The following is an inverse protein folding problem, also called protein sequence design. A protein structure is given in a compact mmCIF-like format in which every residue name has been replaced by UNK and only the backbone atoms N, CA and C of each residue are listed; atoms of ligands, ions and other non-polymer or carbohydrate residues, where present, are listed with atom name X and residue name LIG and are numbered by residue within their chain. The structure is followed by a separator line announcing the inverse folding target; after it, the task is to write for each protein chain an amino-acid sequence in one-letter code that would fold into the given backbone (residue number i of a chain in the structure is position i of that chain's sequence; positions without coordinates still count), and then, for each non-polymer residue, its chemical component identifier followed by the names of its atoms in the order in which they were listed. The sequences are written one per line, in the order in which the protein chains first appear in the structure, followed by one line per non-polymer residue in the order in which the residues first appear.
data_IF_886112283072
#
_entry.id   IF_886112283072
#
_cell.length_a   1.000
_cell.length_b   1.000
_cell.length_c   1.000
_cell.angle_alpha   90.00
_cell.angle_beta   90.00
_cell.angle_gamma   90.00
#
_symmetry.space_group_name_H-M   'P 1'
#
loop_
_entity.id
_entity.type
_entity.pdbx_description
1 polymer ?
#
# COMPACT_ATOMS: atom_id res chain seq x y z
N UNK A 1 10.81 -45.42 -45.54
CA UNK A 1 9.78 -44.59 -45.49
C UNK A 1 9.14 -43.85 -44.28
N UNK A 2 8.48 -44.93 -43.25
CA UNK A 2 7.87 -44.84 -41.81
C UNK A 2 8.34 -44.35 -40.79
N UNK A 3 9.94 -44.61 -40.63
CA UNK A 3 10.97 -43.92 -39.75
C UNK A 3 11.37 -42.49 -39.52
N UNK A 4 11.32 -42.28 -41.03
CA UNK A 4 11.45 -40.07 -40.83
C UNK A 4 10.31 -39.62 -40.52
N UNK A 5 8.89 -39.88 -40.74
CA UNK A 5 7.90 -39.24 -40.86
C UNK A 5 7.38 -39.35 -38.86
N UNK A 6 7.87 -40.17 -38.33
CA UNK A 6 7.64 -40.59 -36.79
C UNK A 6 8.13 -39.65 -36.46
N UNK A 7 9.77 -39.41 -36.60
CA UNK A 7 10.08 -38.22 -35.88
C UNK A 7 9.83 -37.02 -36.27
N UNK A 8 9.46 -36.84 -37.67
CA UNK A 8 9.12 -35.50 -37.75
C UNK A 8 7.48 -35.06 -36.57
N UNK A 9 6.85 -35.98 -36.15
CA UNK A 9 5.62 -35.88 -35.44
C UNK A 9 5.82 -35.50 -34.17
N UNK A 10 7.02 -36.75 -33.41
CA UNK A 10 7.63 -36.49 -32.28
C UNK A 10 8.07 -35.11 -31.75
N UNK A 11 8.65 -34.49 -33.13
CA UNK A 11 9.69 -33.20 -32.70
C UNK A 11 8.92 -32.36 -33.06
N UNK A 12 7.68 -32.45 -34.08
CA UNK A 12 6.67 -31.26 -34.13
C UNK A 12 5.53 -31.53 -32.56
N UNK A 13 5.44 -32.43 -31.82
CA UNK A 13 4.27 -32.40 -30.41
C UNK A 13 5.32 -31.76 -29.43
N UNK A 14 6.61 -32.10 -29.28
CA UNK A 14 7.83 -31.16 -28.52
C UNK A 14 7.65 -29.92 -28.44
N UNK A 15 7.75 -29.30 -30.03
CA UNK A 15 7.45 -27.71 -30.02
C UNK A 15 6.40 -27.00 -29.91
N UNK A 16 5.30 -27.60 -29.88
CA UNK A 16 3.83 -27.22 -29.50
C UNK A 16 3.59 -27.02 -27.88
N UNK A 17 3.87 -28.24 -27.28
CA UNK A 17 4.02 -28.25 -25.95
C UNK A 17 5.40 -27.11 -25.02
N UNK A 18 6.57 -27.24 -25.42
CA UNK A 18 7.28 -26.01 -25.25
C UNK A 18 6.89 -23.90 -25.58
N UNK A 19 6.21 -24.51 -26.42
CA UNK A 19 5.74 -22.65 -26.90
C UNK A 19 4.30 -22.23 -26.17
N UNK A 20 3.06 -23.51 -25.89
CA UNK A 20 2.45 -23.39 -25.39
C UNK A 20 2.55 -23.51 -23.63
N UNK A 21 3.67 -23.95 -22.79
CA UNK A 21 4.33 -23.96 -22.05
C UNK A 21 5.05 -22.48 -21.57
N UNK A 22 5.50 -22.03 -22.50
CA UNK A 22 6.38 -20.68 -22.10
C UNK A 22 5.14 -19.19 -22.23
N UNK A 23 4.15 -19.54 -23.20
CA UNK A 23 2.78 -18.44 -23.30
C UNK A 23 2.04 -18.65 -22.20
N UNK A 24 1.70 -19.21 -21.39
CA UNK A 24 1.53 -20.26 -20.32
C UNK A 24 1.87 -19.24 -19.44
N UNK A 25 3.41 -19.26 -18.69
CA UNK A 25 4.19 -18.71 -17.47
C UNK A 25 3.71 -17.21 -17.94
N UNK A 26 4.32 -16.72 -19.20
CA UNK A 26 4.08 -15.14 -19.30
C UNK A 26 3.10 -14.52 -18.76
N UNK A 27 1.64 -15.15 -18.89
CA UNK A 27 0.33 -14.54 -19.15
C UNK A 27 0.09 -14.86 -17.17
N UNK A 28 0.97 -15.97 -16.74
CA UNK A 28 1.27 -15.39 -15.45
C UNK A 28 1.75 -14.95 -14.65
N UNK A 29 3.16 -14.84 -15.05
CA UNK A 29 3.72 -13.54 -14.42
C UNK A 29 2.81 -12.16 -14.62
N UNK A 30 2.67 -11.85 -16.07
CA UNK A 30 1.76 -10.46 -16.30
C UNK A 30 0.87 -10.13 -15.78
N UNK A 31 -0.03 -11.62 -15.10
CA UNK A 31 -1.24 -10.94 -14.17
C UNK A 31 -0.77 -10.93 -12.55
N UNK A 32 -0.02 -11.21 -12.14
CA UNK A 32 0.67 -11.30 -10.95
C UNK A 32 1.14 -10.03 -10.99
N UNK A 33 1.67 -9.65 -11.24
CA UNK A 33 2.66 -8.38 -11.88
C UNK A 33 1.63 -7.06 -11.84
N UNK A 34 0.10 -7.53 -12.35
CA UNK A 34 -1.06 -6.58 -12.54
C UNK A 34 -1.55 -6.62 -11.33
N UNK A 35 -1.65 -7.70 -10.56
CA UNK A 35 -2.76 -7.55 -9.21
C UNK A 35 -1.81 -7.01 -8.08
N UNK A 36 -0.37 -7.30 -8.12
CA UNK A 36 0.54 -6.55 -6.98
C UNK A 36 0.36 -5.10 -6.98
N UNK A 37 0.76 -4.85 -8.48
CA UNK A 37 0.19 -2.92 -8.90
C UNK A 37 -0.93 -2.63 -8.01
N UNK A 38 -1.98 -3.44 -8.46
CA UNK A 38 -3.19 -2.64 -8.13
C UNK A 38 -3.53 -3.00 -6.57
N UNK A 39 -3.44 -3.92 -5.92
CA UNK A 39 -2.80 -4.18 -4.25
C UNK A 39 -1.87 -3.22 -3.92
N UNK A 40 -1.07 -2.32 -4.72
CA UNK A 40 -0.23 -1.44 -3.79
C UNK A 40 -0.59 -0.12 -4.68
N UNK A 41 -1.51 -0.06 -5.41
CA UNK A 41 -2.67 1.20 -5.58
C UNK A 41 -3.51 1.65 -4.68
N UNK A 42 -4.09 0.39 -4.46
CA UNK A 42 -5.16 0.52 -3.24
C UNK A 42 -4.58 0.78 -1.82
N UNK A 43 -3.36 0.32 -1.45
CA UNK A 43 -2.65 0.16 -0.10
C UNK A 43 -2.56 1.82 0.24
N UNK A 44 -1.75 2.59 -1.16
CA UNK A 44 -1.18 3.80 -1.34
C UNK A 44 -2.51 4.28 -0.81
N UNK A 45 -4.04 4.39 -1.84
CA UNK A 45 -4.79 4.68 -2.26
C UNK A 45 -5.33 5.31 -0.25
N UNK A 46 -5.29 3.81 0.45
CA UNK A 46 -6.26 3.87 1.87
C UNK A 46 -4.98 4.81 2.82
N UNK A 47 -3.47 4.75 2.39
CA UNK A 47 -2.84 5.77 3.13
C UNK A 47 -2.90 7.59 2.99
N UNK A 48 -3.21 7.74 1.51
CA UNK A 48 -3.68 9.01 1.36
C UNK A 48 -4.83 9.35 1.75
N UNK A 49 -5.93 8.48 2.23
CA UNK A 49 -6.79 9.03 2.58
C UNK A 49 -7.06 9.15 4.58
N UNK A 50 -6.17 8.42 4.57
CA UNK A 50 -5.71 8.43 6.25
C UNK A 50 -4.66 9.41 6.81
N UNK A 51 -4.36 10.14 5.88
CA UNK A 51 -3.71 11.52 5.98
C UNK A 51 -4.67 12.31 6.13
N UNK A 52 -5.63 12.16 5.23
CA UNK A 52 -7.00 13.48 5.10
C UNK A 52 -7.28 13.35 7.16
N UNK A 53 -7.68 12.15 7.35
CA UNK A 53 -8.17 11.84 8.79
C UNK A 53 -7.36 12.57 9.18
N UNK A 54 -6.16 12.30 9.39
CA UNK A 54 -4.85 12.46 10.23
C UNK A 54 -4.85 13.64 10.31
N UNK A 55 -5.12 14.75 9.63
CA UNK A 55 -4.78 16.31 9.49
C UNK A 55 -6.08 16.83 9.52
N UNK A 56 -7.41 16.34 9.97
CA UNK A 56 -8.61 16.62 10.85
C UNK A 56 -8.61 16.29 12.53
N UNK A 57 -7.42 15.63 12.97
CA UNK A 57 -7.52 15.07 14.24
C UNK A 57 -6.18 15.52 14.68
N UNK A 58 -5.45 15.84 14.34
CA UNK A 58 -3.81 16.53 14.57
C UNK A 58 -3.29 17.78 14.22
N UNK A 59 -3.11 19.13 15.19
CA UNK A 59 -2.97 20.04 14.42
C UNK A 59 -1.40 20.28 14.04
N UNK A 60 -0.80 20.62 13.27
CA UNK A 60 0.36 21.26 13.20
C UNK A 60 1.19 19.91 12.59
N UNK A 61 0.53 19.38 11.60
CA UNK A 61 1.18 18.13 11.14
C UNK A 61 2.20 18.78 10.55
N UNK A 62 3.53 18.13 9.96
CA UNK A 62 4.57 18.72 8.75
C UNK A 62 4.31 17.74 8.21
N UNK A 63 5.06 16.54 8.32
CA UNK A 63 5.46 15.38 7.97
C UNK A 63 4.50 13.97 8.62
N UNK A 64 4.24 13.29 7.69
CA UNK A 64 3.79 11.55 8.27
C UNK A 64 4.69 10.63 7.25
N UNK A 65 5.09 9.78 7.34
CA UNK A 65 5.82 8.65 7.29
C UNK A 65 5.09 7.19 7.55
N UNK A 66 4.37 6.59 6.76
CA UNK A 66 4.33 5.13 6.90
C UNK A 66 5.03 4.14 7.03
N UNK A 67 4.92 3.74 8.13
CA UNK A 67 5.82 2.50 8.51
C UNK A 67 5.54 1.08 8.37
N UNK A 68 4.49 1.02 8.02
CA UNK A 68 3.53 -0.39 8.27
C UNK A 68 2.10 -0.05 8.54
N UNK A 69 1.06 -1.08 7.51
CA UNK A 69 -0.28 -1.02 6.87
C UNK A 69 -0.58 -2.88 7.48
N UNK A 70 -1.77 -2.74 7.78
CA UNK A 70 -1.97 -4.13 7.97
C UNK A 70 -3.73 -4.23 8.14
N UNK A 71 -4.53 -4.94 7.09
CA UNK A 71 -5.55 -4.80 6.67
C UNK A 71 -5.79 -5.88 8.05
N UNK A 72 -7.52 -5.76 8.56
CA UNK A 72 -8.37 -6.73 9.41
C UNK A 72 -9.51 -7.12 7.82
N UNK A 73 -9.75 -8.44 7.69
CA UNK A 73 -10.73 -8.33 6.80
C UNK A 73 -12.17 -8.64 8.11
N UNK A 74 -11.86 -9.28 9.22
CA UNK A 74 -12.93 -9.31 9.95
C UNK A 74 -13.70 -8.00 10.35
N UNK A 75 -13.03 -6.99 10.39
CA UNK A 75 -13.32 -5.63 11.45
C UNK A 75 -14.09 -4.43 10.05
N UNK A 76 -12.72 -5.07 8.89
CA UNK A 76 -12.35 -3.56 7.40
C UNK A 76 -11.73 -2.70 8.41
N UNK A 77 -10.84 -2.83 8.94
CA UNK A 77 -10.30 -1.96 9.72
C UNK A 77 -8.83 -2.18 9.17
N UNK A 78 -8.52 -0.69 8.44
CA UNK A 78 -6.43 -0.72 8.79
C UNK A 78 -6.16 -0.55 9.86
N UNK A 79 -4.95 -1.22 10.39
CA UNK A 79 -4.07 -0.62 10.93
C UNK A 79 -2.74 0.09 10.74
N UNK A 80 -2.21 1.23 10.92
CA UNK A 80 -1.57 1.52 10.51
C UNK A 80 -0.52 2.18 11.74
N UNK A 81 0.77 2.07 11.37
CA UNK A 81 1.92 2.86 12.19
C UNK A 81 2.85 3.84 11.63
N UNK A 82 2.59 4.82 11.55
CA UNK A 82 3.23 6.37 11.24
C UNK A 82 3.93 6.89 12.37
N UNK A 83 5.14 7.58 11.89
CA UNK A 83 6.13 8.62 12.41
C UNK A 83 5.65 9.64 11.59
N UNK A 84 4.73 10.73 13.00
CA UNK A 84 4.40 12.06 12.10
C UNK A 84 5.01 13.17 13.26
N UNK A 85 5.50 13.76 12.48
CA UNK A 85 6.65 15.51 12.76
C UNK A 85 5.70 16.64 12.69
N UNK A 86 5.62 17.07 13.93
CA UNK A 86 4.86 18.05 13.68
C UNK A 86 6.14 19.10 13.39
N UNK A 87 5.23 20.83 13.20
CA UNK A 87 6.01 21.80 12.94
C UNK A 87 7.60 22.48 13.21
N UNK A 88 7.61 21.79 14.70
CA UNK A 88 8.79 21.70 15.55
C UNK A 88 9.72 21.47 15.57
N UNK A 89 9.43 20.50 14.66
CA UNK A 89 10.65 18.92 14.54
C UNK A 89 10.22 17.88 15.35
N UNK A 90 9.85 17.69 16.25
CA UNK A 90 9.52 17.01 17.06
C UNK A 90 8.45 15.78 16.52
N UNK A 91 9.00 14.37 16.99
CA UNK A 91 8.13 13.83 16.34
C UNK A 91 7.67 12.42 16.96
N UNK A 92 6.79 11.95 17.15
CA UNK A 92 6.19 10.48 17.57
C UNK A 92 6.12 9.59 16.79
N UNK A 93 6.48 7.93 16.73
CA UNK A 93 5.86 6.53 16.35
C UNK A 93 4.51 5.95 17.39
N UNK A 94 3.69 6.16 16.06
CA UNK A 94 2.34 5.52 17.01
C UNK A 94 1.04 5.05 15.85
N UNK A 95 0.71 3.82 16.33
CA UNK A 95 -0.63 2.81 15.66
C UNK A 95 -1.91 3.70 15.59
N UNK A 96 -2.54 3.42 14.44
CA UNK A 96 -3.97 4.10 14.37
C UNK A 96 -4.63 3.52 13.75
N UNK A 97 -5.81 3.42 13.69
CA UNK A 97 -7.15 2.63 13.37
C UNK A 97 -8.08 3.26 12.46
N UNK A 98 -8.31 2.83 11.02
CA UNK A 98 -8.53 3.68 10.22
C UNK A 98 -9.37 2.71 9.44
N UNK A 99 -10.14 3.75 8.74
CA UNK A 99 -11.57 2.45 8.05
C UNK A 99 -12.17 3.64 6.74
N UNK A 100 -12.37 3.23 5.42
CA UNK A 100 -12.57 4.20 4.47
C UNK A 100 -13.96 4.19 4.59
N UNK A 101 -15.33 4.02 5.03
CA UNK A 101 -16.29 4.23 5.19
C UNK A 101 -16.36 5.82 5.45
N UNK A 102 -15.45 6.29 6.43
CA UNK A 102 -15.64 7.59 7.39
C UNK A 102 -13.61 7.97 7.31
N UNK A 103 -13.85 8.21 6.10
CA UNK A 103 -12.31 8.91 5.55
C UNK A 103 -11.81 10.01 6.54
N UNK A 104 -12.61 10.97 7.19
CA UNK A 104 -12.29 12.40 8.09
C UNK A 104 -11.75 12.10 9.26
N UNK A 105 -12.08 10.59 9.46
CA UNK A 105 -12.26 9.90 11.24
C UNK A 105 -10.70 8.87 11.33
N UNK A 106 -10.45 8.91 12.23
CA UNK A 106 -9.31 8.40 12.87
C UNK A 106 -10.20 7.52 14.34
N UNK A 107 -10.35 5.88 13.87
CA UNK A 107 -11.20 5.36 15.34
C UNK A 107 -10.65 5.12 16.27
N UNK A 108 -9.05 4.80 16.61
CA UNK A 108 -8.22 5.10 17.79
C UNK A 108 -6.86 5.03 17.13
N UNK A 109 -6.27 5.27 18.59
CA UNK A 109 -4.66 5.58 18.19
C UNK A 109 -4.26 5.67 19.51
N UNK A 110 -2.69 5.09 19.45
CA UNK A 110 -2.19 5.18 20.41
C UNK A 110 -1.53 6.71 21.26
N UNK A 111 -1.78 6.88 22.09
CA UNK A 111 -1.33 8.69 22.65
C UNK A 111 -0.14 8.35 23.75
N UNK A 112 1.06 9.00 22.66
CA UNK A 112 2.26 8.76 23.55
C UNK A 112 2.67 10.18 23.86
N UNK A 113 2.72 11.44 23.06
CA UNK A 113 3.02 12.57 22.87
C UNK A 113 1.75 13.43 22.96
N UNK A 114 0.21 13.44 23.53
CA UNK A 114 -0.33 14.69 23.81
C UNK A 114 -0.10 15.91 23.97
N UNK A 115 1.03 16.77 24.12
CA UNK A 115 1.38 17.93 24.64
C UNK A 115 1.92 18.76 23.90
N UNK A 116 3.15 17.98 22.90
CA UNK A 116 3.67 18.64 21.59
C UNK A 116 3.37 17.94 20.45
N UNK A 117 3.55 16.98 19.95
CA UNK A 117 3.08 15.91 18.62
C UNK A 117 1.86 15.82 18.40
N UNK A 118 1.24 15.41 19.21
CA UNK A 118 -0.54 14.09 18.90
C UNK A 118 -1.70 15.92 19.72
N UNK A 119 -0.73 17.07 19.48
CA UNK A 119 -1.91 17.64 19.79
C UNK A 119 -3.23 18.21 19.10
N UNK A 120 -4.66 17.80 20.21
CA UNK A 120 -5.69 17.72 19.16
C UNK A 120 -6.28 19.37 17.99
N UNK A 121 -6.37 19.19 16.84
CA UNK A 121 -6.60 20.12 15.88
C UNK A 121 -6.94 19.68 14.57
N UNK A 122 -7.24 20.92 13.85
CA UNK A 122 -6.80 20.50 12.24
C UNK A 122 -5.83 20.87 11.58
N UNK A 123 -4.83 20.21 10.69
CA UNK A 123 -4.08 20.80 9.97
C UNK A 123 -4.16 21.32 8.80
N UNK A 124 -4.52 22.56 8.27
CA UNK A 124 -4.81 23.19 7.76
C UNK A 124 -3.70 23.18 6.63
N UNK A 125 -2.10 23.35 6.98
CA UNK A 125 -1.46 23.37 5.91
C UNK A 125 -1.25 22.04 4.73
N UNK A 126 -0.37 22.11 4.09
CA UNK A 126 0.61 20.68 3.31
C UNK A 126 1.50 19.78 3.79
N UNK A 127 1.25 18.93 4.32
CA UNK A 127 1.75 17.86 4.71
C UNK A 127 2.78 16.80 3.87
N UNK A 128 3.64 17.03 4.04
CA UNK A 128 4.94 15.58 3.32
C UNK A 128 4.49 14.26 3.83
N UNK A 129 4.16 13.42 2.96
CA UNK A 129 3.97 11.96 3.51
C UNK A 129 4.88 10.98 2.40
N UNK A 130 5.39 10.35 3.26
CA UNK A 130 6.52 9.29 2.77
C UNK A 130 5.21 7.55 3.01
N UNK A 131 5.12 7.32 1.90
CA UNK A 131 4.25 5.89 1.99
C UNK A 131 5.24 4.74 1.82
N UNK A 132 4.32 3.76 2.21
CA UNK A 132 4.94 2.47 2.95
C UNK A 132 5.96 1.64 1.45
N UNK A 133 5.27 2.80 0.48
CA UNK A 133 6.24 1.71 -0.95
C UNK A 133 7.38 2.57 -1.69
N UNK A 134 7.88 3.53 -0.42
CA UNK A 134 8.69 4.84 -0.32
C UNK A 134 8.59 6.16 -1.50
N UNK A 135 7.30 6.16 -2.07
CA UNK A 135 6.75 7.12 -2.96
C UNK A 135 6.57 7.96 -1.80
N UNK A 136 6.84 9.56 -2.07
CA UNK A 136 6.49 10.95 -1.36
C UNK A 136 5.37 11.45 -2.40
N UNK A 137 4.83 12.59 -1.47
CA UNK A 137 3.60 13.08 -2.19
C UNK A 137 3.05 14.51 -1.02
N UNK A 138 3.09 15.78 -1.28
CA UNK A 138 2.21 16.64 -0.75
C UNK A 138 0.92 16.80 -0.67
N UNK A 139 0.12 16.74 0.59
CA UNK A 139 -1.01 16.82 0.43
C UNK A 139 -1.44 17.87 1.84
#
# INVERSE_FOLDING_TARGET
MKKKVRLFIVIGLLFVVGMAGKVFLDNQEDREVTREQKVEAEIIEVERMSVVALKKTFANIKSIEFEQIHYNEMTGFYSMIVKMTNADEEFVVFDFMFITTRPNDIEGWGVINKEKVQIRGETKSKVNVIYTNGNVEEI
#
